data_IF_350820440300
#
_entry.id   IF_350820440300
#
_cell.length_a   1.000
_cell.length_b   1.000
_cell.length_c   1.000
_cell.angle_alpha   90.00
_cell.angle_beta   90.00
_cell.angle_gamma   90.00
#
_symmetry.space_group_name_H-M   'P 1'
#
loop_
_entity.id
_entity.type
_entity.pdbx_description
1 polymer ?
#
# COMPACT_ATOMS: atom_id res chain seq x y z
N UNK A 1 32.00 8.05 -6.89
CA UNK A 1 32.00 9.48 -6.59
C UNK A 1 30.22 9.41 -7.11
N UNK A 2 29.35 9.90 -6.06
CA UNK A 2 28.52 10.35 -6.28
C UNK A 2 27.86 11.42 -6.85
N UNK A 3 27.69 11.18 -8.07
CA UNK A 3 27.53 12.53 -9.41
C UNK A 3 26.11 13.23 -8.90
N UNK A 4 26.11 14.28 -8.48
CA UNK A 4 24.94 15.51 -8.43
C UNK A 4 24.19 15.54 -9.97
N UNK A 5 23.14 15.19 -9.82
CA UNK A 5 22.11 15.33 -10.39
C UNK A 5 20.93 16.30 -10.40
N UNK A 6 20.53 17.46 -11.22
CA UNK A 6 19.56 18.01 -10.88
C UNK A 6 18.21 17.33 -11.58
N UNK A 7 17.17 17.52 -10.81
CA UNK A 7 16.10 16.49 -11.27
C UNK A 7 14.89 17.65 -11.10
N UNK A 8 14.11 17.94 -12.20
CA UNK A 8 12.42 18.87 -12.38
C UNK A 8 11.78 18.13 -11.44
N UNK A 9 11.38 18.88 -10.49
CA UNK A 9 10.06 19.13 -9.12
C UNK A 9 9.25 20.16 -9.14
N UNK A 10 8.11 19.66 -9.73
CA UNK A 10 6.97 21.04 -10.07
C UNK A 10 7.64 22.26 -10.35
N UNK A 11 8.18 22.38 -12.16
CA UNK A 11 8.60 23.70 -12.39
C UNK A 11 10.34 24.07 -11.43
N UNK A 12 9.93 23.78 -10.20
CA UNK A 12 11.51 24.05 -9.76
C UNK A 12 12.52 23.07 -9.76
N UNK A 13 13.58 22.78 -9.98
CA UNK A 13 14.79 22.19 -9.83
C UNK A 13 15.14 21.55 -8.36
N UNK A 14 15.50 19.93 -8.06
CA UNK A 14 16.00 19.73 -6.76
C UNK A 14 17.40 18.82 -8.00
N UNK A 15 18.36 19.24 -6.28
CA UNK A 15 19.82 18.67 -6.12
C UNK A 15 19.52 17.72 -6.00
N UNK A 16 19.87 16.17 -6.49
CA UNK A 16 19.73 14.74 -5.92
C UNK A 16 21.31 13.94 -6.34
N UNK A 17 21.37 13.22 -4.94
CA UNK A 17 22.35 12.25 -5.19
C UNK A 17 22.27 11.22 -4.96
N UNK A 18 22.76 10.26 -5.45
CA UNK A 18 22.67 8.69 -5.08
C UNK A 18 23.57 8.21 -4.35
N UNK A 19 22.87 7.99 -2.58
CA UNK A 19 24.04 7.35 -1.69
C UNK A 19 23.30 5.77 -1.90
N UNK A 20 24.27 4.81 -1.65
CA UNK A 20 24.29 3.12 -1.43
C UNK A 20 22.94 2.98 -2.21
N UNK A 21 22.78 3.78 -3.99
CA UNK A 21 21.68 2.99 -4.34
C UNK A 21 20.20 3.85 -4.24
N UNK A 22 20.30 4.49 -3.21
CA UNK A 22 19.06 5.08 -2.91
C UNK A 22 19.14 7.13 -3.47
N UNK A 23 18.27 7.69 -3.88
CA UNK A 23 18.31 8.79 -4.76
C UNK A 23 17.74 9.62 -3.16
N UNK A 24 18.86 10.84 -3.29
CA UNK A 24 18.79 11.44 -1.39
C UNK A 24 19.00 13.07 -2.11
N UNK A 25 18.04 14.23 -1.64
CA UNK A 25 18.26 15.36 -1.75
C UNK A 25 18.97 16.35 -1.28
N UNK A 26 19.30 17.31 -1.71
CA UNK A 26 20.56 18.00 -0.82
C UNK A 26 19.22 19.15 0.00
N UNK A 27 19.30 18.97 1.04
CA UNK A 27 17.98 19.84 1.88
C UNK A 27 18.17 20.95 1.86
N UNK A 28 19.24 21.38 2.21
CA UNK A 28 19.28 23.16 2.59
C UNK A 28 18.54 24.03 1.34
N UNK A 29 19.19 23.84 -0.15
CA UNK A 29 18.96 24.35 -1.32
C UNK A 29 16.78 24.52 -1.54
N UNK A 30 16.69 23.03 -1.32
CA UNK A 30 14.54 23.07 -1.31
C UNK A 30 14.01 23.67 -0.38
N UNK A 31 14.49 23.72 0.83
CA UNK A 31 14.07 24.40 1.98
C UNK A 31 14.02 25.82 2.01
N UNK A 32 15.35 26.57 1.73
CA UNK A 32 15.08 28.33 0.96
C UNK A 32 14.86 28.28 -0.53
N UNK A 33 14.75 27.68 -1.46
CA UNK A 33 14.02 27.98 -2.35
C UNK A 33 12.60 27.80 -2.17
N UNK A 34 11.23 27.79 -0.97
CA UNK A 34 10.06 27.72 -0.76
C UNK A 34 9.93 28.64 0.34
N UNK A 35 11.52 29.46 0.64
CA UNK A 35 11.30 30.40 1.72
C UNK A 35 11.12 30.03 3.06
N UNK A 36 11.73 29.04 3.50
CA UNK A 36 11.59 28.62 4.84
C UNK A 36 12.91 28.34 5.39
N UNK A 37 13.24 28.64 6.93
CA UNK A 37 14.31 28.52 7.40
C UNK A 37 15.07 27.37 7.66
N UNK A 38 15.70 27.16 6.94
CA UNK A 38 16.96 25.21 6.82
C UNK A 38 17.10 25.20 8.36
N UNK A 39 17.57 25.32 9.20
CA UNK A 39 17.96 25.39 10.71
C UNK A 39 16.50 25.01 11.53
N UNK A 40 15.43 25.68 11.11
CA UNK A 40 14.31 25.29 11.67
C UNK A 40 13.60 24.10 11.30
N UNK A 41 13.54 24.00 9.82
CA UNK A 41 13.56 22.70 9.26
C UNK A 41 14.11 21.40 9.70
N UNK A 42 15.43 21.32 9.33
CA UNK A 42 16.31 20.83 9.75
C UNK A 42 16.38 19.86 11.60
N UNK A 43 16.18 20.83 12.40
CA UNK A 43 15.55 20.34 13.59
C UNK A 43 14.06 19.80 14.12
N UNK A 44 13.03 20.34 12.70
CA UNK A 44 12.37 19.19 13.36
C UNK A 44 12.32 17.99 12.50
N UNK A 45 13.18 17.91 11.88
CA UNK A 45 13.85 16.32 11.21
C UNK A 45 14.06 15.50 12.37
N UNK A 46 14.91 16.29 13.43
CA UNK A 46 15.83 14.97 14.19
C UNK A 46 14.63 14.56 15.32
N UNK A 47 14.97 13.13 15.59
CA UNK A 47 14.11 12.43 16.17
C UNK A 47 12.71 11.64 15.78
N UNK A 48 12.67 12.07 14.57
CA UNK A 48 11.47 11.59 13.90
C UNK A 48 11.83 10.39 13.60
N UNK A 49 11.00 9.28 13.49
CA UNK A 49 11.15 7.70 12.84
C UNK A 49 11.73 7.42 11.76
N UNK A 50 10.38 7.87 11.12
CA UNK A 50 10.34 8.27 9.66
C UNK A 50 11.48 9.30 8.63
N UNK A 51 12.56 9.70 9.41
CA UNK A 51 13.39 10.46 8.73
C UNK A 51 14.56 10.08 8.64
N UNK A 52 15.10 10.29 7.74
CA UNK A 52 16.78 9.87 7.47
C UNK A 52 17.00 10.86 6.80
N UNK A 53 18.66 11.66 7.66
CA UNK A 53 19.44 12.34 7.42
C UNK A 53 21.12 11.60 7.30
N UNK A 54 21.41 12.32 6.13
CA UNK A 54 22.74 11.85 5.94
C UNK A 54 24.04 13.02 5.54
N UNK A 55 24.78 13.40 6.07
CA UNK A 55 26.12 14.50 6.24
C UNK A 55 26.97 13.87 4.97
N UNK A 56 27.14 14.24 4.28
CA UNK A 56 27.91 14.41 2.92
C UNK A 56 28.84 15.83 2.97
N UNK A 57 30.03 15.71 2.56
CA UNK A 57 30.75 16.60 2.09
C UNK A 57 31.00 16.79 0.87
N UNK A 58 30.61 17.68 -0.04
CA UNK A 58 30.53 17.94 -1.60
C UNK A 58 30.50 19.48 -2.17
N UNK A 59 30.56 19.55 -3.17
CA UNK A 59 30.43 20.72 -3.91
C UNK A 59 29.15 20.80 -4.41
N UNK A 60 28.03 21.45 -4.50
CA UNK A 60 27.04 21.98 -5.30
C UNK A 60 27.29 23.26 -6.04
N UNK A 61 26.53 23.34 -6.97
CA UNK A 61 26.71 24.45 -7.78
C UNK A 61 26.39 25.44 -7.20
N UNK A 62 27.28 26.04 -7.58
CA UNK A 62 27.50 27.52 -6.74
C UNK A 62 28.48 27.50 -5.49
N UNK A 63 28.96 26.73 -5.18
CA UNK A 63 30.15 26.45 -3.82
C UNK A 63 31.47 26.93 -4.69
N UNK A 64 32.17 27.69 -3.78
CA UNK A 64 33.63 27.78 -4.52
C UNK A 64 34.15 26.61 -3.72
N UNK A 65 33.70 26.16 -2.64
CA UNK A 65 34.75 25.21 -2.13
C UNK A 65 33.60 23.66 -1.53
N UNK A 66 34.46 22.32 -1.08
CA UNK A 66 33.55 21.52 -0.73
C UNK A 66 32.97 22.02 0.65
N UNK A 67 31.63 21.69 1.30
CA UNK A 67 30.88 21.84 2.56
C UNK A 67 30.29 20.53 2.59
N UNK A 68 30.02 20.11 4.00
CA UNK A 68 29.42 19.39 4.66
C UNK A 68 27.50 20.18 4.43
N UNK A 69 26.72 19.09 3.66
CA UNK A 69 25.80 18.61 3.06
C UNK A 69 24.57 18.27 4.08
N UNK A 70 23.27 18.45 4.10
CA UNK A 70 22.55 17.75 4.67
C UNK A 70 21.98 17.01 3.52
N UNK A 71 21.68 15.40 3.56
CA UNK A 71 20.99 15.20 2.39
C UNK A 71 19.94 14.38 3.16
N UNK A 72 18.43 14.40 2.56
CA UNK A 72 17.70 13.36 2.66
C UNK A 72 17.29 12.52 2.08
N UNK A 73 16.61 10.96 2.09
CA UNK A 73 16.03 10.36 1.23
C UNK A 73 14.12 11.05 0.91
N UNK A 74 14.46 10.50 -0.01
CA UNK A 74 12.78 10.53 -0.61
C UNK A 74 11.46 10.45 0.24
N UNK A 75 11.93 9.38 0.51
CA UNK A 75 10.79 9.29 1.67
C UNK A 75 10.65 10.16 2.77
N UNK A 76 11.78 10.84 3.60
CA UNK A 76 11.51 11.53 4.61
C UNK A 76 11.45 13.44 3.95
N UNK A 77 11.71 13.46 2.41
CA UNK A 77 11.33 14.49 1.85
C UNK A 77 9.93 14.85 1.59
N UNK A 78 9.20 13.32 0.83
CA UNK A 78 7.74 13.56 0.90
C UNK A 78 6.94 13.59 2.13
N UNK A 79 7.25 13.02 3.43
CA UNK A 79 6.97 13.33 4.68
C UNK A 79 7.38 14.28 5.52
N UNK A 80 8.30 15.41 4.93
CA UNK A 80 8.68 16.81 5.07
C UNK A 80 7.65 17.67 4.81
N UNK A 81 7.63 17.28 2.93
CA UNK A 81 6.82 18.45 2.68
C UNK A 81 4.97 18.34 2.97
N UNK A 82 4.64 17.00 3.47
CA UNK A 82 3.20 17.21 3.72
C UNK A 82 3.14 17.68 4.93
N UNK A 83 4.08 17.88 5.73
CA UNK A 83 4.19 19.07 7.52
C UNK A 83 4.05 20.13 7.38
N UNK A 84 4.19 20.68 5.84
CA UNK A 84 4.88 22.23 5.65
C UNK A 84 3.09 23.05 5.36
N UNK A 85 3.10 23.83 6.57
CA UNK A 85 1.86 24.76 6.14
C UNK A 85 1.76 25.60 4.97
N UNK A 86 1.00 25.51 4.22
CA UNK A 86 0.98 26.76 2.55
C UNK A 86 1.48 27.91 3.16
N UNK A 87 0.53 28.20 4.33
CA UNK A 87 0.42 29.66 4.43
C UNK A 87 1.42 30.11 5.43
N UNK A 88 3.25 29.16 5.21
CA UNK A 88 3.99 30.02 6.08
C UNK A 88 5.09 29.84 4.68
N UNK A 89 5.14 29.46 3.94
CA UNK A 89 6.20 29.30 2.26
C UNK A 89 5.79 30.62 1.80
N UNK A 90 6.52 31.15 0.81
CA UNK A 90 6.78 31.92 0.03
C UNK A 90 5.71 32.22 -0.63
N UNK A 91 4.95 33.52 -1.32
CA UNK A 91 4.19 33.37 -1.84
C UNK A 91 4.26 32.48 -3.35
N UNK A 92 5.59 33.07 -4.17
CA UNK A 92 5.60 32.37 -5.04
C UNK A 92 5.58 30.97 -5.31
N UNK A 93 5.96 30.04 -3.80
CA UNK A 93 6.47 28.42 -3.75
C UNK A 93 4.92 28.09 -3.21
N UNK A 94 4.01 28.93 -2.41
CA UNK A 94 2.91 28.57 -2.35
C UNK A 94 1.99 26.99 -3.15
N UNK A 95 2.11 27.95 -4.39
CA UNK A 95 0.71 27.11 -5.43
C UNK A 95 1.62 25.97 -5.85
N UNK A 96 3.09 25.59 -5.37
CA UNK A 96 3.72 24.41 -5.65
C UNK A 96 3.63 23.16 -4.49
N UNK A 97 3.57 24.37 -3.41
CA UNK A 97 3.53 23.10 -2.31
C UNK A 97 1.91 22.28 -1.94
N UNK A 98 0.93 23.81 -2.36
CA UNK A 98 -0.77 23.18 -2.41
C UNK A 98 -0.64 21.63 -3.91
N UNK A 99 -0.04 21.85 -4.76
CA UNK A 99 -0.04 21.40 -6.01
C UNK A 99 0.60 19.74 -5.73
N UNK A 100 1.66 19.83 -4.97
CA UNK A 100 2.49 18.60 -4.13
C UNK A 100 1.41 18.04 -3.33
N UNK A 101 1.20 18.45 -2.09
CA UNK A 101 0.78 18.13 -1.34
C UNK A 101 -1.10 17.47 -1.66
N UNK A 102 -1.42 17.78 -2.81
CA UNK A 102 -2.86 17.30 -2.97
C UNK A 102 -2.30 16.37 -4.13
N UNK A 103 -1.20 16.33 -5.07
CA UNK A 103 -1.15 15.29 -5.49
C UNK A 103 -0.74 13.64 -4.62
N UNK A 104 0.33 14.16 -3.43
CA UNK A 104 0.40 13.09 -2.79
C UNK A 104 -0.75 12.72 -1.64
N UNK A 105 -1.81 13.23 -1.47
CA UNK A 105 -2.84 12.98 -1.05
C UNK A 105 -3.96 12.02 -2.17
N UNK A 106 -4.43 12.93 -3.19
CA UNK A 106 -4.92 11.83 -4.08
C UNK A 106 -3.92 10.39 -4.75
N UNK A 107 -2.48 9.94 -4.56
CA UNK A 107 -1.54 9.22 -4.76
C UNK A 107 -1.97 7.94 -3.36
N UNK A 108 -2.02 8.66 -2.23
CA UNK A 108 -2.08 7.56 -0.87
C UNK A 108 -3.87 7.53 -1.01
N UNK A 109 -4.55 8.24 -1.51
CA UNK A 109 -5.89 7.85 -1.58
C UNK A 109 -6.14 6.39 -2.73
N UNK A 110 -5.97 7.38 -4.17
CA UNK A 110 -5.82 5.63 -4.75
C UNK A 110 -4.85 4.21 -4.75
N UNK A 111 -3.98 4.21 -4.01
CA UNK A 111 -3.43 3.23 -3.09
C UNK A 111 -4.27 2.67 -2.09
N UNK A 112 -4.67 3.28 -1.53
CA UNK A 112 -6.04 2.45 -0.78
C UNK A 112 -7.32 2.53 -1.35
N UNK A 113 -8.06 2.90 -1.84
CA UNK A 113 -9.17 2.96 -2.56
C UNK A 113 -9.18 1.98 -3.80
N UNK A 114 -8.46 2.14 -4.85
CA UNK A 114 -8.24 1.45 -5.81
C UNK A 114 -7.13 0.25 -6.08
N UNK A 115 -6.56 0.32 -4.59
CA UNK A 115 -5.04 -0.89 -5.05
C UNK A 115 -3.95 -0.38 -5.23
N UNK A 116 -4.03 0.60 -6.21
CA UNK A 116 -2.68 1.11 -6.57
C UNK A 116 -2.70 2.36 -7.17
N UNK A 117 -1.84 3.18 -7.15
CA UNK A 117 -1.48 4.58 -7.44
C UNK A 117 -0.68 4.54 -8.95
N UNK A 118 -1.17 4.95 -9.88
CA UNK A 118 -0.38 5.19 -11.09
C UNK A 118 0.23 6.89 -11.64
N UNK A 119 1.34 6.75 -11.96
CA UNK A 119 1.93 8.29 -12.06
C UNK A 119 1.81 8.56 -13.83
N UNK A 120 0.84 9.05 -13.98
CA UNK A 120 0.57 9.91 -15.64
C UNK A 120 2.04 10.11 -16.43
N UNK A 121 2.86 10.47 -15.29
CA UNK A 121 3.89 11.10 -15.96
C UNK A 121 5.25 10.39 -16.00
N UNK A 122 5.21 8.79 -15.78
CA UNK A 122 6.14 7.78 -16.06
C UNK A 122 6.54 7.86 -17.17
N UNK A 123 8.31 7.68 -17.54
CA UNK A 123 8.47 7.94 -18.84
C UNK A 123 8.86 6.32 -19.30
N UNK A 124 9.01 5.81 -20.60
CA UNK A 124 8.72 5.10 -21.43
C UNK A 124 9.57 3.86 -20.66
N UNK A 125 10.71 3.93 -19.87
CA UNK A 125 11.41 2.68 -19.33
C UNK A 125 10.88 2.52 -18.24
N UNK A 126 10.26 3.63 -17.29
CA UNK A 126 9.58 3.10 -16.05
C UNK A 126 8.41 2.24 -16.57
N UNK A 127 7.83 2.62 -17.47
CA UNK A 127 6.40 2.01 -18.28
C UNK A 127 7.05 0.22 -18.36
N UNK A 128 8.12 0.69 -19.28
CA UNK A 128 8.53 -0.69 -19.79
C UNK A 128 8.54 -1.89 -18.20
N UNK A 129 9.95 -1.25 -17.38
CA UNK A 129 10.42 -2.02 -16.89
C UNK A 129 8.95 -2.69 -15.46
N UNK A 130 8.42 -2.27 -15.32
CA UNK A 130 6.66 -1.98 -14.70
C UNK A 130 5.94 -3.30 -15.56
N UNK A 131 6.03 -3.09 -16.96
CA UNK A 131 5.42 -3.90 -17.38
C UNK A 131 6.59 -5.39 -17.91
N UNK A 132 7.16 -5.30 -17.45
CA UNK A 132 8.46 -6.70 -17.45
C UNK A 132 8.64 -7.72 -16.20
N UNK A 133 8.31 -6.22 -15.44
CA UNK A 133 8.38 -7.48 -13.63
C UNK A 133 6.82 -7.64 -13.87
N UNK A 134 5.74 -7.01 -14.15
CA UNK A 134 4.33 -7.71 -14.25
C UNK A 134 4.31 -9.06 -15.31
N UNK A 135 4.70 -8.66 -16.45
CA UNK A 135 5.02 -10.05 -16.99
C UNK A 135 5.74 -11.57 -16.44
N UNK A 136 7.24 -11.25 -15.57
CA UNK A 136 7.35 -12.38 -14.89
C UNK A 136 6.85 -12.37 -13.51
N UNK A 137 6.05 -11.88 -12.88
CA UNK A 137 5.25 -11.91 -12.23
C UNK A 137 3.85 -13.24 -12.28
N UNK A 138 3.56 -12.94 -13.68
CA UNK A 138 2.16 -13.64 -14.17
C UNK A 138 3.16 -15.11 -14.56
N UNK A 139 4.20 -14.91 -15.30
CA UNK A 139 4.75 -16.53 -15.34
C UNK A 139 5.06 -17.40 -14.10
N UNK A 140 5.46 -16.64 -13.41
CA UNK A 140 5.38 -17.13 -11.51
C UNK A 140 4.09 -17.40 -11.17
N UNK A 141 2.98 -17.21 -11.66
CA UNK A 141 1.92 -17.24 -11.34
C UNK A 141 1.03 -18.42 -12.22
N UNK A 142 1.33 -18.57 -13.31
CA UNK A 142 1.11 -19.28 -14.14
C UNK A 142 2.01 -20.85 -14.27
N UNK A 143 3.21 -20.59 -13.63
CA UNK A 143 3.47 -22.05 -12.66
C UNK A 143 3.24 -22.40 -12.05
N UNK A 144 2.55 -21.62 -10.86
CA UNK A 144 1.76 -22.00 -9.53
C UNK A 144 0.31 -22.99 -9.99
N UNK A 145 0.31 -22.87 -10.88
CA UNK A 145 -1.64 -23.33 -11.23
C UNK A 145 -1.10 -24.50 -10.68
N UNK A 146 -2.35 -25.26 -10.02
CA UNK A 146 -2.48 -26.77 -9.32
C UNK A 146 -1.88 -26.69 -7.84
N UNK A 147 -0.31 -25.70 -7.40
CA UNK A 147 -0.03 -25.79 -6.34
C UNK A 147 -0.79 -24.59 -5.43
N UNK A 148 -1.51 -22.91 -6.03
CA UNK A 148 -2.33 -22.37 -5.25
C UNK A 148 -3.38 -22.09 -6.11
N UNK A 149 -4.84 -22.41 -4.94
CA UNK A 149 -6.37 -22.19 -5.23
C UNK A 149 -6.28 -21.32 -6.68
N UNK A 150 -7.15 -21.68 -7.29
CA UNK A 150 -7.61 -21.04 -8.25
C UNK A 150 -7.95 -19.69 -8.50
N UNK A 151 -9.09 -19.33 -7.47
CA UNK A 151 -9.48 -18.19 -7.00
C UNK A 151 -8.37 -17.29 -6.50
N UNK A 152 -7.53 -17.48 -6.18
CA UNK A 152 -6.52 -16.69 -5.31
C UNK A 152 -5.37 -16.45 -6.06
N UNK A 153 -4.96 -17.63 -7.44
CA UNK A 153 -4.32 -17.54 -8.61
C UNK A 153 -4.95 -16.23 -9.46
N UNK A 154 -5.89 -16.18 -9.86
CA UNK A 154 -6.52 -15.29 -10.34
C UNK A 154 -6.91 -13.90 -9.93
N UNK A 155 -6.76 -13.78 -8.47
CA UNK A 155 -6.72 -12.58 -7.92
C UNK A 155 -5.46 -12.17 -8.21
N UNK A 156 -4.45 -12.88 -7.39
CA UNK A 156 -3.16 -12.17 -7.92
C UNK A 156 -2.88 -11.88 -9.32
N UNK A 157 -3.34 -12.66 -10.28
CA UNK A 157 -2.77 -12.45 -11.83
C UNK A 157 -3.92 -10.83 -12.34
N UNK A 158 -5.10 -10.96 -11.82
CA UNK A 158 -5.49 -9.10 -12.12
C UNK A 158 -4.66 -8.47 -11.36
N UNK A 159 -4.28 -8.46 -10.38
CA UNK A 159 -3.26 -7.37 -9.60
C UNK A 159 -2.22 -7.16 -10.33
N UNK A 160 -1.51 -8.34 -11.05
CA UNK A 160 -0.49 -8.37 -11.55
C UNK A 160 -0.42 -7.33 -13.00
N UNK A 161 -1.93 -7.89 -13.97
CA UNK A 161 -2.30 -7.52 -15.20
C UNK A 161 -2.52 -6.35 -14.99
N UNK A 162 -3.08 -5.76 -13.63
CA UNK A 162 -3.53 -4.40 -14.03
C UNK A 162 -2.27 -3.43 -13.14
N UNK A 163 -1.26 -3.54 -12.41
CA UNK A 163 0.46 -3.33 -12.76
C UNK A 163 0.56 -3.31 -13.41
N UNK A 164 0.61 -4.18 -14.55
CA UNK A 164 1.68 -4.08 -15.82
C UNK A 164 0.83 -3.02 -16.67
N UNK A 165 -0.46 -2.92 -16.92
CA UNK A 165 -1.02 -2.50 -17.60
C UNK A 165 -1.24 -1.19 -16.93
N UNK A 166 -0.57 -0.70 -16.17
CA UNK A 166 -0.89 1.28 -14.87
C UNK A 166 -2.42 1.23 -15.28
N UNK A 167 -3.29 -0.01 -14.49
CA UNK A 167 -4.55 0.57 -14.39
C UNK A 167 -4.82 -0.48 -12.53
N UNK A 168 -5.98 0.32 -12.24
CA UNK A 168 -6.37 0.11 -11.14
C UNK A 168 -6.71 -1.40 -10.64
N UNK A 169 -6.44 -2.10 -10.21
CA UNK A 169 -7.06 -3.36 -10.07
C UNK A 169 -7.88 -3.60 -9.75
N UNK A 170 -8.90 -4.40 -10.45
CA UNK A 170 -10.17 -4.24 -10.55
C UNK A 170 -10.40 -6.02 -9.76
N UNK A 171 -10.06 -5.67 -8.52
CA UNK A 171 -10.70 -6.70 -7.47
C UNK A 171 -12.00 -6.43 -7.33
N UNK A 172 -12.50 -7.62 -8.13
CA UNK A 172 -13.83 -7.87 -7.69
C UNK A 172 -14.00 -8.07 -6.40
N UNK A 173 -14.90 -7.16 -5.42
CA UNK A 173 -14.83 -7.31 -4.30
C UNK A 173 -15.58 -8.25 -3.59
N UNK A 174 -16.51 -9.05 -4.48
CA UNK A 174 -16.52 -10.53 -4.35
C UNK A 174 -16.19 -11.79 -4.06
N UNK A 175 -14.79 -11.72 -4.59
CA UNK A 175 -13.76 -12.40 -5.17
C UNK A 175 -13.05 -12.69 -3.98
N UNK A 176 -13.10 -11.89 -3.03
CA UNK A 176 -11.97 -11.42 -1.71
C UNK A 176 -12.57 -12.60 -0.39
N UNK A 177 -11.59 -13.72 -0.51
CA UNK A 177 -11.69 -14.66 0.37
C UNK A 177 -12.26 -14.05 1.68
N UNK A 178 -12.98 -15.25 2.50
CA UNK A 178 -14.24 -14.64 3.40
C UNK A 178 -14.04 -15.60 4.60
N UNK A 179 -13.66 -15.86 5.67
CA UNK A 179 -13.83 -16.87 6.32
C UNK A 179 -14.52 -17.12 7.23
N UNK A 180 -14.91 -17.96 7.58
CA UNK A 180 -16.43 -18.56 8.41
C UNK A 180 -16.20 -17.41 9.96
N UNK A 181 -14.57 -17.73 10.82
CA UNK A 181 -14.56 -16.78 11.87
C UNK A 181 -14.05 -15.64 11.62
N UNK A 182 -13.75 -14.86 10.60
CA UNK A 182 -13.92 -13.59 10.35
C UNK A 182 -15.29 -12.73 10.27
N UNK A 183 -16.25 -13.32 9.68
CA UNK A 183 -17.44 -12.95 9.75
C UNK A 183 -18.49 -12.85 11.06
N UNK A 184 -17.61 -14.37 11.99
CA UNK A 184 -18.19 -14.42 13.35
C UNK A 184 -17.89 -13.19 14.28
N UNK A 185 -16.45 -12.83 13.54
CA UNK A 185 -15.67 -12.33 14.94
C UNK A 185 -16.85 -10.29 14.72
N UNK A 186 -17.39 -10.30 13.22
CA UNK A 186 -18.08 -9.15 13.62
C UNK A 186 -18.92 -8.88 14.02
N UNK A 187 -19.88 -10.08 14.80
CA UNK A 187 -20.74 -10.48 15.69
C UNK A 187 -20.78 -9.95 16.79
N UNK A 188 -19.63 -9.29 17.64
CA UNK A 188 -18.88 -8.67 18.21
C UNK A 188 -19.51 -9.83 19.42
N UNK A 189 -19.44 -11.45 19.53
CA UNK A 189 -19.62 -12.41 20.46
C UNK A 189 -18.43 -12.57 21.69
N UNK A 190 -18.56 -12.84 23.07
CA UNK A 190 -17.92 -13.09 23.82
C UNK A 190 -17.12 -14.43 23.38
N UNK A 191 -15.66 -14.53 23.58
CA UNK A 191 -14.97 -16.11 23.58
C UNK A 191 -15.40 -16.79 24.19
N UNK A 192 -16.18 -17.23 24.73
CA UNK A 192 -17.10 -17.98 25.16
C UNK A 192 -18.33 -18.57 24.17
N UNK A 193 -18.74 -17.82 23.82
CA UNK A 193 -19.77 -17.86 22.85
C UNK A 193 -19.74 -17.86 21.60
N UNK A 194 -18.41 -17.79 21.04
CA UNK A 194 -17.57 -17.96 19.64
C UNK A 194 -17.63 -19.05 19.79
N UNK A 195 -16.72 -19.94 20.70
CA UNK A 195 -16.03 -21.42 20.85
C UNK A 195 -17.82 -21.91 20.79
N UNK A 196 -18.87 -22.05 21.11
CA UNK A 196 -19.71 -22.77 21.12
C UNK A 196 -20.60 -22.94 20.07
N UNK A 197 -20.54 -21.81 19.34
CA UNK A 197 -21.36 -21.41 17.90
C UNK A 197 -20.42 -21.99 16.99
N UNK A 198 -18.86 -21.42 16.61
CA UNK A 198 -18.16 -21.61 15.53
C UNK A 198 -18.59 -23.06 14.73
N UNK A 199 -18.78 -24.30 15.63
CA UNK A 199 -18.39 -25.34 14.64
C UNK A 199 -19.73 -25.93 14.07
N UNK A 200 -21.08 -25.34 14.86
CA UNK A 200 -22.48 -25.48 14.50
C UNK A 200 -22.41 -24.27 13.30
N UNK A 201 -22.36 -23.35 13.55
CA UNK A 201 -22.25 -22.42 12.03
C UNK A 201 -21.53 -22.24 11.38
N UNK A 202 -19.91 -22.96 11.33
CA UNK A 202 -19.51 -23.74 10.29
C UNK A 202 -20.06 -24.90 9.41
N UNK A 203 -20.85 -25.66 10.03
CA UNK A 203 -21.38 -26.53 9.41
C UNK A 203 -22.88 -26.59 8.70
N UNK A 204 -23.76 -25.51 9.40
CA UNK A 204 -24.88 -25.29 8.94
C UNK A 204 -24.41 -24.07 7.78
N UNK A 205 -23.30 -23.51 7.30
CA UNK A 205 -22.85 -22.38 6.29
C UNK A 205 -22.31 -23.31 5.29
N UNK A 206 -21.50 -24.66 5.53
CA UNK A 206 -21.42 -25.99 4.84
C UNK A 206 -22.51 -26.41 3.90
N UNK A 207 -23.69 -27.00 4.88
CA UNK A 207 -24.97 -27.05 4.13
C UNK A 207 -25.43 -25.90 2.77
N UNK A 208 -25.46 -24.82 3.43
CA UNK A 208 -26.63 -24.05 2.62
C UNK A 208 -25.77 -22.98 1.51
N UNK A 209 -24.40 -23.55 1.74
CA UNK A 209 -23.28 -23.43 -0.05
C UNK A 209 -23.71 -24.31 -0.74
N UNK A 210 -23.77 -25.75 -0.05
CA UNK A 210 -23.67 -27.39 -1.34
C UNK A 210 -25.24 -26.54 -1.88
N UNK A 211 -26.13 -26.72 -0.96
CA UNK A 211 -27.60 -25.91 -1.77
C UNK A 211 -27.69 -24.89 -2.50
N UNK A 212 -27.24 -23.85 -2.49
CA UNK A 212 -26.93 -22.88 -3.36
C UNK A 212 -25.97 -22.92 -4.48
N UNK A 213 -24.96 -23.64 -4.17
CA UNK A 213 -23.83 -23.12 -5.50
C UNK A 213 -23.92 -25.23 -5.85
N UNK A 214 -24.36 -26.30 -5.64
CA UNK A 214 -24.59 -27.94 -6.16
C UNK A 214 -23.13 -28.36 -6.21
N UNK A 215 -22.14 -27.80 -5.31
CA UNK A 215 -21.07 -28.50 -4.48
C UNK A 215 -20.35 -27.47 -3.24
N UNK A 216 -19.05 -28.58 -3.34
CA UNK A 216 -18.76 -28.20 -1.71
C UNK A 216 -17.64 -26.75 -1.55
N UNK A 217 -17.87 -26.50 -0.62
CA UNK A 217 -16.66 -25.25 -0.16
C UNK A 217 -15.17 -25.46 -0.48
N UNK A 218 -14.65 -24.97 -1.07
CA UNK A 218 -13.04 -25.33 -1.53
C UNK A 218 -12.80 -25.15 -0.09
N UNK A 219 -11.49 -25.96 0.61
CA UNK A 219 -10.82 -25.95 1.54
C UNK A 219 -9.42 -25.35 1.42
N UNK A 220 -9.02 -24.11 1.88
CA UNK A 220 -7.59 -23.86 2.45
C UNK A 220 -7.58 -23.92 3.61
N UNK A 221 -6.04 -23.78 3.71
CA UNK A 221 -4.84 -23.75 4.72
C UNK A 221 -5.33 -22.24 5.54
N UNK A 222 -5.49 -22.45 6.50
CA UNK A 222 -6.08 -21.55 7.53
C UNK A 222 -4.56 -21.51 8.74
N UNK A 223 -3.75 -20.66 8.48
CA UNK A 223 -2.79 -20.64 9.74
C UNK A 223 -3.53 -20.04 11.19
N UNK A 224 -3.43 -20.90 12.08
CA UNK A 224 -3.51 -20.48 13.24
C UNK A 224 -2.55 -20.09 13.79
N UNK A 225 -3.11 -19.30 14.99
CA UNK A 225 -1.94 -18.11 16.38
C UNK A 225 -0.94 -19.14 16.67
N UNK A 226 -0.65 -20.58 16.99
CA UNK A 226 0.17 -21.15 17.09
C UNK A 226 0.73 -22.12 16.70
N UNK A 227 0.88 -21.25 15.26
CA UNK A 227 2.20 -22.18 13.74
C UNK A 227 1.24 -23.14 13.10
N UNK A 228 0.09 -23.51 13.33
CA UNK A 228 -0.72 -24.83 12.69
C UNK A 228 -1.16 -24.59 12.13
N UNK A 229 -1.11 -25.41 10.78
CA UNK A 229 -2.02 -25.26 9.34
C UNK A 229 -3.28 -25.76 9.54
N UNK A 230 -4.65 -25.41 9.51
CA UNK A 230 -5.35 -26.07 9.68
C UNK A 230 -6.20 -26.11 7.82
N UNK A 231 -7.07 -27.14 7.59
CA UNK A 231 -7.97 -26.74 6.23
C UNK A 231 -9.08 -26.82 6.83
N UNK A 232 -9.40 -25.36 6.36
CA UNK A 232 -10.94 -24.89 6.70
C UNK A 232 -11.84 -24.59 5.64
N UNK A 233 -13.06 -24.88 5.54
CA UNK A 233 -14.18 -24.43 4.40
C UNK A 233 -13.63 -23.16 4.02
N UNK A 234 -13.59 -22.26 2.89
CA UNK A 234 -13.11 -20.95 2.75
C UNK A 234 -14.48 -20.69 1.76
N UNK A 235 -14.72 -19.04 1.89
CA UNK A 235 -16.05 -18.54 0.87
C UNK A 235 -15.35 -17.18 0.46
N UNK A 236 -15.95 -16.42 -0.25
CA UNK A 236 -15.80 -15.12 -0.63
C UNK A 236 -16.14 -14.17 -0.02
N UNK A 237 -16.35 -13.00 -0.29
CA UNK A 237 -17.39 -11.73 -0.33
C UNK A 237 -18.97 -12.24 -0.64
N UNK A 238 -18.74 -12.45 -1.96
CA UNK A 238 -19.84 -13.18 -2.66
C UNK A 238 -20.87 -13.72 -1.56
N UNK A 239 -20.27 -14.40 -1.00
CA UNK A 239 -21.04 -15.77 0.13
C UNK A 239 -21.30 -15.08 1.10
N UNK A 240 -20.93 -13.52 1.67
CA UNK A 240 -21.82 -12.66 2.59
C UNK A 240 -23.14 -12.71 2.70
N UNK A 241 -24.15 -12.36 1.83
CA UNK A 241 -25.37 -12.80 2.28
C UNK A 241 -25.43 -14.18 2.21
N UNK A 242 -25.23 -15.17 2.09
CA UNK A 242 -25.41 -16.73 2.75
C UNK A 242 -25.21 -16.69 3.78
N UNK A 243 -24.23 -15.94 4.42
CA UNK A 243 -23.59 -15.97 6.01
C UNK A 243 -24.46 -15.56 6.59
N UNK A 244 -24.80 -13.99 6.32
CA UNK A 244 -26.16 -13.57 7.42
C UNK A 244 -27.12 -14.43 6.72
N UNK A 245 -27.40 -15.12 6.24
CA UNK A 245 -28.72 -15.88 6.16
C UNK A 245 -29.00 -16.76 7.14
N UNK A 246 -27.70 -17.52 7.09
CA UNK A 246 -27.86 -18.44 7.83
C UNK A 246 -27.14 -17.84 9.61
N UNK A 247 -26.87 -16.64 9.85
CA UNK A 247 -26.58 -16.64 11.32
C UNK A 247 -27.65 -16.05 11.38
N UNK A 248 -29.06 -15.30 10.66
CA UNK A 248 -30.39 -14.63 11.30
C UNK A 248 -31.15 -15.84 11.77
N UNK A 249 -31.21 -16.75 10.53
CA UNK A 249 -31.50 -17.86 10.86
C UNK A 249 -31.59 -18.94 11.69
N UNK A 250 -30.62 -19.20 12.50
CA UNK A 250 -30.42 -20.12 13.48
C UNK A 250 -29.36 -19.03 14.83
N UNK A 251 -28.86 -18.02 14.73
CA UNK A 251 -28.14 -17.89 15.69
C UNK A 251 -28.14 -16.22 15.94
N UNK A 252 -29.60 -15.51 15.14
CA UNK A 252 -29.67 -14.01 15.49
C UNK A 252 -30.11 -14.13 17.21
N UNK A 253 -30.90 -14.65 17.52
CA UNK A 253 -31.26 -14.90 19.20
C UNK A 253 -30.71 -14.77 20.10
N UNK A 254 -28.84 -15.24 20.19
CA UNK A 254 -28.23 -15.38 21.07
C UNK A 254 -27.69 -14.04 22.00
N UNK A 255 -28.38 -12.69 21.18
CA UNK A 255 -28.02 -11.41 22.15
C UNK A 255 -28.84 -11.44 23.17
N UNK A 256 -28.56 -12.34 24.29
CA UNK A 256 -28.89 -11.92 25.41
C UNK A 256 -27.68 -12.33 26.08
#
# INVERSE_FOLDING_TARGET
MNQLVTIPFHGNQVQAVDVDGTPHVVFRPLVESIGLDYRSQSRRLTGKSWASMVKMTMQVPGDVQFREHTLIDVRTLTMWLATIDENRVSDEARPLVVAYQAEIADVIESYWTAGGAINPRADEHQVNALIYQARAQMELAQAARGLIHPDHLEARARIILARGLGEAPELDAGSRPLYAQEFLREKNLSKKQLASIAGVFGKRLKRAYVEKHGREPEKYDLNVSNGQVRRVNGYTEADRPLMERVWRDYFAAVKS
#
